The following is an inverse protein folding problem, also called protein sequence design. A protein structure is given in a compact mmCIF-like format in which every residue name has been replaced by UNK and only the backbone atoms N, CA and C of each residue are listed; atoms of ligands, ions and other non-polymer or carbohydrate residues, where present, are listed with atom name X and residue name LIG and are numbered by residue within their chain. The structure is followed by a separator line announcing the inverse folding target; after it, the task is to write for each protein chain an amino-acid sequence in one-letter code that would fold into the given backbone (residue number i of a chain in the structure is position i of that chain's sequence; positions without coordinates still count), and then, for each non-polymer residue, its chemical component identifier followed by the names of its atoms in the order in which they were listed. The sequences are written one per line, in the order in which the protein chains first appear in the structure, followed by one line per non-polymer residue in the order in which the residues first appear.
data_IF_940608942899
#
_entry.id   IF_940608942899
#
_cell.length_a   1.000
_cell.length_b   1.000
_cell.length_c   1.000
_cell.angle_alpha   90.00
_cell.angle_beta   90.00
_cell.angle_gamma   90.00
#
_symmetry.space_group_name_H-M   'P 1'
#
loop_
_entity.id
_entity.type
_entity.pdbx_description
1 polymer ?
#
# COMPACT_ATOMS: atom_id res chain seq x y z
N UNK A 1 -19.56 -11.42 3.24
CA UNK A 1 -19.89 -10.76 2.83
C UNK A 1 -19.79 -9.21 3.01
N UNK A 2 -20.59 -9.07 4.25
CA UNK A 2 -20.35 -7.67 4.67
C UNK A 2 -18.59 -6.52 4.66
N UNK A 3 -17.78 -7.30 5.28
CA UNK A 3 -16.64 -7.03 4.79
C UNK A 3 -15.96 -6.51 4.03
N UNK A 4 -16.77 -7.60 3.00
CA UNK A 4 -16.08 -6.94 1.17
C UNK A 4 -17.14 -5.80 1.02
N UNK A 5 -18.03 -5.85 1.02
CA UNK A 5 -19.08 -4.57 1.12
C UNK A 5 -18.46 -3.46 1.78
N UNK A 6 -18.07 -3.78 3.01
CA UNK A 6 -17.63 -2.27 3.46
C UNK A 6 -16.22 -1.79 2.63
N UNK A 7 -15.41 -2.36 1.71
CA UNK A 7 -14.28 -2.06 0.88
C UNK A 7 -14.83 -1.69 -0.13
N UNK A 8 -16.11 -2.49 -0.93
CA UNK A 8 -16.00 -2.24 -2.26
C UNK A 8 -17.07 -0.85 -1.96
N UNK A 9 -18.21 -0.14 -0.61
CA UNK A 9 -17.98 0.24 -0.49
C UNK A 9 -17.47 2.03 -0.41
N UNK A 10 -16.18 1.73 -0.70
CA UNK A 10 -15.02 3.08 -0.46
C UNK A 10 -15.18 3.45 -2.07
N UNK A 11 -15.60 3.20 -3.11
CA UNK A 11 -15.76 2.86 -4.52
C UNK A 11 -17.03 3.41 -5.11
N UNK A 12 -17.47 4.14 -4.83
CA UNK A 12 -19.14 4.12 -4.98
C UNK A 12 -19.24 5.33 -6.16
N UNK A 13 -17.82 6.36 -6.34
CA UNK A 13 -17.72 7.25 -7.71
C UNK A 13 -16.43 7.71 -8.33
N UNK A 14 -16.06 6.85 -8.62
CA UNK A 14 -14.77 7.50 -9.33
C UNK A 14 -14.79 8.07 -10.57
N UNK A 15 -14.34 9.42 -10.64
CA UNK A 15 -14.50 9.89 -11.67
C UNK A 15 -13.49 10.19 -11.94
N UNK A 16 -12.19 9.71 -11.82
CA UNK A 16 -11.28 9.98 -12.30
C UNK A 16 -9.86 9.19 -11.59
N UNK A 17 -8.73 9.15 -12.33
CA UNK A 17 -7.62 8.22 -11.26
C UNK A 17 -7.18 8.46 -10.32
N UNK A 18 -7.53 10.01 -10.07
CA UNK A 18 -6.64 10.70 -8.77
C UNK A 18 -7.95 10.00 -7.23
N UNK A 19 -9.07 9.86 -7.85
CA UNK A 19 -10.46 9.96 -7.16
C UNK A 19 -9.97 8.11 -6.70
N UNK A 20 -9.49 7.61 -7.75
CA UNK A 20 -9.59 5.91 -7.69
C UNK A 20 -8.34 5.68 -6.83
N UNK A 21 -7.01 6.35 -6.74
CA UNK A 21 -5.95 6.52 -5.60
C UNK A 21 -6.55 6.71 -4.96
N UNK A 22 -7.52 7.45 -4.29
CA UNK A 22 -8.01 8.13 -3.17
C UNK A 22 -8.48 6.69 -2.26
N UNK A 23 -8.83 6.19 -2.94
CA UNK A 23 -9.84 5.06 -2.64
C UNK A 23 -9.31 3.76 -2.40
N UNK A 24 -8.12 3.75 -3.10
CA UNK A 24 -6.97 1.98 -2.91
C UNK A 24 -6.69 2.78 -1.65
N UNK A 25 -6.24 3.67 -1.42
CA UNK A 25 -5.56 4.23 -0.23
C UNK A 25 -5.98 3.96 1.37
N UNK A 26 -7.20 3.84 1.36
CA UNK A 26 -8.33 3.77 2.67
C UNK A 26 -8.52 2.13 2.32
N UNK A 27 -9.16 1.55 1.40
CA UNK A 27 -9.31 0.30 1.14
C UNK A 27 -8.28 -0.64 1.59
N UNK A 28 -6.70 -0.41 1.21
CA UNK A 28 -5.63 -0.76 2.11
C UNK A 28 -5.60 -1.34 3.70
N UNK A 29 -5.61 0.07 4.09
CA UNK A 29 -6.21 0.24 5.29
C UNK A 29 -6.65 -0.18 5.93
N UNK A 30 -8.33 -0.25 5.27
CA UNK A 30 -9.51 -1.37 5.58
C UNK A 30 -9.12 -3.13 5.36
N UNK A 31 -8.04 -3.42 4.39
CA UNK A 31 -7.85 -4.65 4.53
C UNK A 31 -6.89 -4.84 6.00
N UNK A 32 -6.34 -4.20 5.88
CA UNK A 32 -5.02 -4.65 6.86
C UNK A 32 -6.14 -4.70 8.20
N UNK A 33 -7.16 -3.62 8.45
CA UNK A 33 -8.08 -3.77 9.91
C UNK A 33 -8.43 -5.21 10.04
N UNK A 34 -9.32 -5.34 8.58
CA UNK A 34 -9.98 -6.80 8.61
C UNK A 34 -8.92 -8.19 8.92
N UNK A 35 -8.16 -7.85 8.25
CA UNK A 35 -7.10 -9.47 7.83
C UNK A 35 -6.49 -9.30 9.48
N UNK A 36 -5.56 -8.26 10.42
CA UNK A 36 -5.16 -7.83 11.09
C UNK A 36 -5.88 -8.63 12.36
N UNK A 37 -7.20 -8.36 12.39
CA UNK A 37 -8.03 -8.79 13.35
C UNK A 37 -8.02 -10.22 13.62
N UNK A 38 -8.15 -10.70 12.21
CA UNK A 38 -7.85 -12.58 11.89
C UNK A 38 -6.66 -12.97 12.03
N UNK A 39 -5.87 -12.74 12.10
CA UNK A 39 -4.40 -13.36 11.72
C UNK A 39 -2.99 -13.05 12.64
N UNK A 40 -3.96 -11.98 14.10
CA UNK A 40 -3.00 -11.29 14.79
C UNK A 40 -1.74 -10.46 14.15
N UNK A 41 -2.32 -9.72 13.04
CA UNK A 41 -1.12 -8.31 13.09
C UNK A 41 -1.66 -7.08 13.15
N UNK A 42 -2.92 -7.32 14.27
CA UNK A 42 -3.86 -5.44 14.18
C UNK A 42 -2.66 -5.04 14.95
N UNK A 43 -1.41 -5.42 15.93
CA UNK A 43 -0.71 -4.61 16.53
C UNK A 43 0.90 -4.27 15.59
N UNK A 44 0.79 -4.36 14.38
CA UNK A 44 1.65 -4.08 13.35
C UNK A 44 2.11 -2.27 13.51
N UNK A 45 3.06 -2.27 13.74
CA UNK A 45 3.80 -0.91 14.03
C UNK A 45 4.21 -0.42 12.47
N UNK A 46 4.46 0.72 12.01
CA UNK A 46 5.13 1.48 11.19
C UNK A 46 6.64 1.21 11.54
N UNK A 47 7.04 0.47 9.77
CA UNK A 47 7.98 0.04 9.66
C UNK A 47 8.84 -0.69 10.21
N UNK A 48 9.80 -1.76 9.73
CA UNK A 48 10.08 -2.86 9.63
C UNK A 48 10.33 -3.12 11.47
N UNK A 49 10.93 -2.07 11.74
CA UNK A 49 12.27 -1.75 13.34
C UNK A 49 11.08 -2.01 14.66
N UNK A 50 9.76 -1.16 14.46
CA UNK A 50 9.50 -0.36 15.21
C UNK A 50 9.03 -1.69 16.32
N UNK A 51 8.44 -2.96 15.67
CA UNK A 51 7.79 -4.10 16.32
C UNK A 51 8.98 -5.45 16.25
N UNK A 52 10.13 -5.15 16.27
CA UNK A 52 11.14 -6.35 16.02
C UNK A 52 10.96 -7.27 17.43
N UNK A 53 10.46 -8.53 16.95
CA UNK A 53 10.61 -9.41 18.03
C UNK A 53 9.07 -9.48 18.74
N UNK A 54 8.12 -8.75 18.34
CA UNK A 54 6.62 -8.90 18.61
C UNK A 54 6.28 -9.72 17.25
N UNK A 55 5.15 -10.66 17.64
CA UNK A 55 4.08 -11.46 16.99
C UNK A 55 3.23 -10.38 16.35
N UNK A 56 3.14 -10.73 15.11
CA UNK A 56 2.13 -10.37 13.86
C UNK A 56 2.43 -8.67 13.36
N UNK A 57 4.08 -8.43 13.59
CA UNK A 57 4.53 -7.40 12.83
C UNK A 57 5.31 -7.99 11.59
N UNK A 58 5.01 -6.94 10.57
CA UNK A 58 5.63 -7.24 8.97
C UNK A 58 6.76 -6.24 8.67
N UNK A 59 7.24 -6.37 7.43
CA UNK A 59 8.24 -6.07 6.83
C UNK A 59 7.06 -5.39 5.67
N UNK A 60 8.31 -4.80 5.39
CA UNK A 60 8.38 -4.41 3.69
C UNK A 60 8.11 -5.30 2.78
N UNK A 61 8.45 -6.37 3.18
CA UNK A 61 8.02 -7.46 1.91
C UNK A 61 6.63 -8.11 1.97
N UNK A 62 6.41 -7.88 3.36
CA UNK A 62 4.93 -8.83 4.19
C UNK A 62 3.97 -8.01 3.22
N UNK A 63 4.09 -6.38 3.69
CA UNK A 63 3.24 -5.67 3.42
C UNK A 63 2.80 -5.62 2.14
N UNK A 64 4.28 -5.39 1.30
CA UNK A 64 4.27 -5.32 -0.34
C UNK A 64 3.45 -6.01 -0.86
N UNK A 65 3.71 -7.56 -0.16
CA UNK A 65 3.16 -8.42 -0.99
C UNK A 65 1.39 -8.66 -0.60
N UNK A 66 0.96 -8.41 0.64
CA UNK A 66 -0.51 -8.28 0.99
C UNK A 66 -1.32 -7.26 0.49
N UNK A 67 -0.20 -6.21 -0.01
CA UNK A 67 -0.77 -5.13 -0.50
C UNK A 67 -1.18 -5.47 -2.25
N UNK A 68 -0.78 -5.95 -2.56
CA UNK A 68 -0.37 -6.04 -3.84
C UNK A 68 -1.60 -7.39 -4.01
N UNK A 69 -1.40 -8.14 -3.48
CA UNK A 69 -2.93 -9.35 -3.08
C UNK A 69 -3.85 -8.36 -3.05
N UNK A 70 -4.44 -7.70 -2.24
CA UNK A 70 -5.66 -7.19 -1.97
C UNK A 70 -5.68 -6.03 -3.41
N UNK A 71 -4.78 -5.34 -4.19
CA UNK A 71 -4.70 -4.33 -5.35
C UNK A 71 -5.62 -5.53 -6.20
N UNK A 72 -5.00 -6.99 -6.33
CA UNK A 72 -5.19 -7.96 -7.27
C UNK A 72 -6.75 -8.20 -7.28
N UNK A 73 -7.13 -8.57 -5.65
CA UNK A 73 -8.62 -8.97 -5.86
C UNK A 73 -8.97 -7.52 -6.00
N UNK A 74 -9.21 -6.40 -6.07
CA UNK A 74 -10.16 -5.09 -6.35
C UNK A 74 -10.10 -5.57 -8.17
N UNK A 75 -8.94 -5.35 -8.69
CA UNK A 75 -8.76 -5.76 -10.47
C UNK A 75 -9.58 -6.74 -10.47
N UNK A 76 -9.31 -7.94 -9.67
CA UNK A 76 -9.98 -9.30 -10.69
C UNK A 76 -11.70 -8.69 -10.16
N UNK A 77 -12.23 -8.34 -9.41
CA UNK A 77 -13.58 -8.03 -9.35
C UNK A 77 -14.11 -6.62 -10.27
N UNK A 78 -13.54 -5.90 -10.68
CA UNK A 78 -13.83 -4.44 -11.75
C UNK A 78 -13.61 -3.70 -11.00
N UNK A 79 -13.16 -3.70 -9.62
CA UNK A 79 -13.36 -2.41 -8.75
C UNK A 79 -12.72 -1.02 -9.37
N UNK A 80 -11.65 -1.64 -9.98
CA UNK A 80 -10.11 -0.79 -10.50
C UNK A 80 -10.73 -0.51 -11.89
N UNK A 81 -10.92 0.90 -12.62
CA UNK A 81 -10.96 1.64 -13.83
C UNK A 81 -10.06 2.09 -13.69
N UNK A 82 -9.40 2.83 -13.50
CA UNK A 82 -8.42 3.84 -14.10
C UNK A 82 -7.10 3.11 -13.75
N UNK A 83 -7.23 1.92 -13.61
CA UNK A 83 -5.62 1.49 -13.06
C UNK A 83 -5.71 0.14 -12.93
N UNK A 84 -4.44 -0.71 -13.39
CA UNK A 84 -3.99 -2.08 -13.78
C UNK A 84 -2.79 -2.25 -12.02
N UNK A 85 -2.88 -3.54 -11.99
CA UNK A 85 -1.88 -4.25 -10.77
C UNK A 85 -0.69 -4.33 -11.56
N UNK A 86 0.72 -3.94 -11.07
CA UNK A 86 1.61 -4.69 -11.01
C UNK A 86 2.43 -5.48 -10.25
N UNK A 87 3.81 -5.95 -10.58
CA UNK A 87 4.43 -6.94 -9.25
C UNK A 87 4.91 -5.77 -8.44
N UNK A 88 5.41 -6.16 -7.52
CA UNK A 88 5.76 -5.13 -6.44
C UNK A 88 7.12 -4.83 -6.81
N UNK A 89 7.63 -4.00 -6.58
CA UNK A 89 8.88 -3.00 -6.75
C UNK A 89 9.55 -2.66 -5.64
N UNK A 90 11.30 -2.87 -5.73
CA UNK A 90 12.00 -2.14 -4.52
C UNK A 90 13.26 -1.36 -5.46
N UNK A 91 13.35 -0.47 -4.00
CA UNK A 91 14.29 0.90 -4.36
C UNK A 91 15.40 0.57 -3.76
N UNK A 92 17.02 0.50 -4.04
CA UNK A 92 17.82 0.21 -3.39
C UNK A 92 17.98 1.94 -2.44
N UNK A 93 18.98 1.38 -1.16
CA UNK A 93 18.73 2.67 -0.85
C UNK A 93 19.93 3.59 -1.55
N UNK A 94 19.27 5.18 -1.29
CA UNK A 94 19.82 6.34 -1.33
C UNK A 94 20.78 7.11 -0.42
N UNK A 95 21.98 7.56 -0.76
CA UNK A 95 22.93 7.70 0.26
C UNK A 95 22.55 8.95 1.08
N UNK A 96 21.14 9.44 2.10
CA UNK A 96 21.01 10.36 2.36
C UNK A 96 20.20 10.12 3.44
N UNK A 97 21.08 10.84 4.82
CA UNK A 97 20.29 10.37 6.14
C UNK A 97 19.00 10.88 6.28
N UNK A 98 18.27 9.55 7.19
CA UNK A 98 17.21 9.75 7.48
C UNK A 98 16.92 8.36 8.11
N UNK A 99 15.17 8.07 8.99
CA UNK A 99 14.66 6.97 9.38
C UNK A 99 14.38 6.01 8.35
N UNK A 100 15.42 4.91 8.20
CA UNK A 100 15.04 3.64 7.08
C UNK A 100 15.54 4.22 6.05
N UNK A 101 16.60 4.85 5.52
CA UNK A 101 16.87 4.78 4.21
C UNK A 101 18.51 4.27 4.09
N UNK A 102 19.17 2.92 4.66
CA UNK A 102 19.96 2.66 4.45
C UNK A 102 19.58 1.24 4.16
N UNK A 103 18.41 0.59 3.99
CA UNK A 103 17.79 -0.62 3.35
C UNK A 103 16.78 -0.76 2.30
N UNK A 104 16.83 -1.79 1.43
CA UNK A 104 16.06 -2.26 0.06
C UNK A 104 14.98 -1.93 1.02
N UNK A 105 13.58 -1.35 0.39
CA UNK A 105 12.29 -0.94 0.48
C UNK A 105 11.56 -1.37 -0.61
N UNK A 106 10.58 -2.08 -0.21
CA UNK A 106 9.78 -2.54 -1.96
C UNK A 106 8.22 -1.87 -1.43
N UNK A 107 7.47 -1.76 -2.47
CA UNK A 107 6.00 -1.57 -2.48
C UNK A 107 5.27 -2.27 -3.62
N UNK A 108 3.79 -1.93 -3.00
CA UNK A 108 3.03 -2.59 -4.43
C UNK A 108 2.72 -1.65 -5.24
N UNK A 109 2.44 -1.66 -6.46
CA UNK A 109 2.45 -0.95 -7.70
C UNK A 109 1.25 -1.21 -8.44
N UNK A 110 0.60 0.16 -8.48
CA UNK A 110 -0.89 0.55 -9.52
C UNK A 110 -0.27 0.99 -10.79
N UNK A 111 -0.49 1.20 -11.84
CA UNK A 111 -0.32 2.02 -13.12
C UNK A 111 -1.47 2.33 -13.75
N UNK A 112 -1.63 3.97 -14.02
CA UNK A 112 -2.57 4.04 -14.97
C UNK A 112 -2.83 3.61 -16.33
N UNK A 113 -4.24 3.47 -16.28
CA UNK A 113 -3.85 2.97 -18.18
C UNK A 113 -4.25 4.08 -19.03
N UNK A 114 -4.81 5.45 -18.56
CA UNK A 114 -4.88 6.51 -19.49
C UNK A 114 -3.12 6.98 -20.47
N UNK A 115 -2.00 6.79 -19.21
CA UNK A 115 -1.09 7.72 -19.60
C UNK A 115 0.29 7.01 -19.33
N UNK A 116 0.04 5.61 -18.72
CA UNK A 116 1.19 4.51 -18.43
C UNK A 116 1.70 5.03 -17.09
N UNK A 117 1.34 5.93 -16.28
CA UNK A 117 1.95 6.58 -14.88
C UNK A 117 1.94 5.27 -14.04
N UNK A 118 2.73 5.11 -13.49
CA UNK A 118 3.51 3.74 -12.28
C UNK A 118 3.11 4.66 -11.04
N UNK A 119 2.33 4.44 -9.87
CA UNK A 119 2.16 4.52 -8.43
C UNK A 119 2.40 3.87 -7.59
N UNK A 120 3.34 4.25 -6.57
CA UNK A 120 3.93 3.19 -5.14
C UNK A 120 2.37 3.07 -4.52
N UNK A 121 2.10 1.90 -4.12
CA UNK A 121 1.25 2.19 -2.99
C UNK A 121 1.54 1.39 -2.10
N UNK A 122 2.07 2.28 -0.74
CA UNK A 122 2.75 1.61 0.18
C UNK A 122 2.13 2.40 1.46
N UNK A 123 1.81 1.04 1.99
CA UNK A 123 1.46 0.95 3.80
C UNK A 123 2.43 0.54 5.01
N UNK A 124 3.43 0.33 4.56
CA UNK A 124 4.50 0.31 5.42
C UNK A 124 5.04 1.19 6.62
N UNK A 125 4.66 2.63 6.27
CA UNK A 125 4.99 3.78 6.86
C UNK A 125 4.11 4.42 7.58
N UNK A 126 3.08 3.33 8.11
CA UNK A 126 2.00 3.94 9.11
C UNK A 126 1.83 2.38 10.19
N UNK A 127 1.46 2.75 10.96
CA UNK A 127 0.44 1.47 11.58
C UNK A 127 -0.40 1.31 11.10
N UNK A 128 -0.86 -0.48 11.58
CA UNK A 128 -1.63 -1.14 10.57
C UNK A 128 -3.08 -0.96 10.88
N UNK A 129 -3.80 -0.72 9.15
CA UNK A 129 -4.74 0.31 9.17
C UNK A 129 -5.04 1.58 8.54
N UNK A 130 -4.06 2.40 8.82
CA UNK A 130 -4.10 3.56 8.31
C UNK A 130 -4.07 3.38 6.72
N UNK A 131 -4.29 4.44 5.94
CA UNK A 131 -4.73 4.81 4.27
C UNK A 131 -2.95 4.27 3.95
N UNK A 132 -2.63 3.66 2.72
CA UNK A 132 -1.91 3.80 2.31
C UNK A 132 -0.95 4.94 1.50
N UNK A 133 0.22 5.08 1.69
CA UNK A 133 0.60 6.06 0.76
C UNK A 133 0.59 5.92 -0.76
N UNK A 134 0.36 6.64 -1.49
CA UNK A 134 0.23 6.69 -2.70
C UNK A 134 1.07 8.28 -3.63
N UNK A 135 2.28 7.84 -4.32
CA UNK A 135 3.57 8.74 -4.75
C UNK A 135 3.53 8.21 -6.26
N UNK A 136 4.26 8.89 -7.09
CA UNK A 136 4.50 8.71 -8.69
C UNK A 136 5.77 7.77 -7.98
N UNK A 137 5.40 6.46 -8.73
CA UNK A 137 6.86 5.40 -8.71
C UNK A 137 7.99 6.44 -8.81
N UNK A 138 8.38 7.32 -9.47
CA UNK A 138 9.59 7.69 -10.21
C UNK A 138 9.98 8.67 -8.55
N UNK A 139 9.18 9.44 -7.85
CA UNK A 139 9.13 9.78 -6.64
C UNK A 139 9.40 9.11 -5.39
N UNK A 140 8.80 7.80 -5.69
CA UNK A 140 9.29 7.11 -4.44
C UNK A 140 10.40 6.49 -4.20
N UNK A 141 11.08 5.99 -6.17
CA UNK A 141 12.08 5.44 -6.10
C UNK A 141 13.46 6.44 -5.80
N UNK A 142 13.19 7.76 -5.92
CA UNK A 142 14.13 9.07 -5.33
C UNK A 142 13.98 9.07 -3.98
N UNK A 143 13.87 8.29 -3.23
CA UNK A 143 13.79 8.20 -1.89
C UNK A 143 12.72 8.78 -0.61
N UNK A 144 11.24 9.41 -1.68
CA UNK A 144 10.39 9.54 -0.68
C UNK A 144 10.10 9.18 0.25
N UNK A 145 9.48 9.91 1.37
CA UNK A 145 8.89 9.25 2.63
C UNK A 145 7.80 10.52 3.28
N UNK A 146 6.67 10.02 4.26
CA UNK A 146 5.96 11.01 4.23
C UNK A 146 6.46 11.93 5.40
N UNK A 147 6.24 13.23 5.16
CA UNK A 147 6.63 14.21 6.00
C UNK A 147 8.02 15.01 5.22
N UNK A 148 8.45 14.62 4.05
CA UNK A 148 9.62 15.23 3.17
C UNK A 148 9.00 16.10 2.34
#
# INVERSE_FOLDING_TARGET
PAEWESIAALFPAQRDAARERSAIARAIGRFEEIVGARNGTSADKSGTFAGTGKTGQHDCIDESTNTTMYLTLLEKEGILRFHGVSGPLSRTPFTTLGQGKLWPHQTAVIREIADGKSYAVDSWFHDNGHPAEIVPLATWRAGWAPGD
#
